data_IF_927377981809
#
_entry.id   IF_927377981809
#
_cell.length_a   1.000
_cell.length_b   1.000
_cell.length_c   1.000
_cell.angle_alpha   90.00
_cell.angle_beta   90.00
_cell.angle_gamma   90.00
#
_symmetry.space_group_name_H-M   'P 1'
#
loop_
_entity.id
_entity.type
_entity.pdbx_description
1 polymer ?
#
# COMPACT_ATOMS: atom_id res chain seq x y z
N UNK A 1 3.38 10.28 17.22
CA UNK A 1 2.67 10.85 15.76
C UNK A 1 3.74 10.95 15.27
N UNK A 2 5.11 11.18 14.81
CA UNK A 2 5.90 11.73 13.60
C UNK A 2 6.22 10.27 13.16
N UNK A 3 6.17 9.29 13.72
CA UNK A 3 6.50 7.99 12.58
C UNK A 3 5.34 7.33 12.19
N UNK A 4 4.56 7.72 12.81
CA UNK A 4 3.30 7.08 12.21
C UNK A 4 2.98 7.50 11.15
N UNK A 5 2.31 9.24 11.30
CA UNK A 5 2.50 9.85 9.74
C UNK A 5 3.39 9.85 9.05
N UNK A 6 4.81 8.81 9.06
CA UNK A 6 5.58 8.59 8.12
C UNK A 6 5.31 7.54 7.71
N UNK A 7 4.85 6.76 8.19
CA UNK A 7 4.58 5.29 8.12
C UNK A 7 2.84 5.42 6.70
N UNK A 8 1.97 6.27 7.45
CA UNK A 8 1.09 6.54 6.32
C UNK A 8 1.15 7.19 5.23
N UNK A 9 2.09 8.23 5.12
CA UNK A 9 2.80 8.74 4.12
C UNK A 9 3.58 7.19 2.84
N UNK A 10 4.51 6.59 3.23
CA UNK A 10 4.94 5.55 2.66
C UNK A 10 4.15 4.65 1.81
N UNK A 11 3.29 3.97 3.53
CA UNK A 11 2.21 3.63 2.60
C UNK A 11 1.14 3.89 1.78
N UNK A 12 1.02 5.49 2.10
CA UNK A 12 0.26 5.79 0.56
C UNK A 12 0.64 5.58 -0.14
N UNK A 13 2.11 6.34 -0.35
CA UNK A 13 2.85 6.31 -1.62
C UNK A 13 3.02 5.02 -2.72
N UNK A 14 3.10 3.89 -1.83
CA UNK A 14 3.53 2.76 -2.24
C UNK A 14 2.50 2.04 -3.07
N UNK A 15 1.20 2.43 -2.93
CA UNK A 15 0.27 1.93 -2.95
C UNK A 15 -0.92 2.84 -4.10
N UNK A 16 -0.23 3.99 -3.85
CA UNK A 16 -1.36 4.99 -4.77
C UNK A 16 -0.22 5.39 -6.28
N UNK A 17 1.14 5.26 -6.18
CA UNK A 17 1.61 5.53 -7.50
C UNK A 17 1.26 4.48 -8.99
N UNK A 18 0.80 3.62 -8.78
CA UNK A 18 0.54 3.01 -9.69
C UNK A 18 -1.07 3.28 -10.31
N UNK A 19 -2.08 4.10 -9.85
CA UNK A 19 -3.06 4.21 -9.96
C UNK A 19 -3.16 4.99 -11.85
N UNK A 20 -2.48 5.67 -11.80
CA UNK A 20 -1.96 6.32 -13.40
C UNK A 20 -1.23 5.63 -14.27
N UNK A 21 -0.75 4.04 -13.78
CA UNK A 21 -0.01 3.33 -14.47
C UNK A 21 -0.68 1.86 -14.84
N UNK A 22 -2.21 1.42 -13.82
CA UNK A 22 -2.45 0.20 -14.18
C UNK A 22 -2.85 0.15 -15.30
N UNK A 23 -3.76 0.50 -15.50
CA UNK A 23 -4.41 0.78 -16.74
C UNK A 23 -3.90 0.47 -18.34
N UNK A 24 -3.25 1.76 -18.52
CA UNK A 24 -2.00 1.93 -19.46
C UNK A 24 -0.94 0.53 -19.71
N UNK A 25 -0.45 0.33 -18.64
CA UNK A 25 0.40 -1.16 -18.89
C UNK A 25 -0.45 -2.32 -19.17
N UNK A 26 -2.00 -2.49 -18.79
CA UNK A 26 -2.75 -3.55 -19.28
C UNK A 26 -3.27 -3.21 -20.48
N UNK A 27 -3.33 -2.24 -21.11
CA UNK A 27 -3.55 -1.48 -22.89
C UNK A 27 -2.07 -2.20 -23.81
N UNK A 28 -0.77 -1.28 -22.89
CA UNK A 28 -0.31 -1.41 -24.11
C UNK A 28 0.83 -2.07 -23.86
N UNK A 29 1.10 -3.26 -22.58
CA UNK A 29 1.87 -3.89 -22.58
C UNK A 29 1.13 -5.75 -22.95
N UNK A 30 -0.17 -5.62 -22.22
CA UNK A 30 -0.89 -6.79 -22.05
C UNK A 30 -1.67 -6.63 -23.23
N UNK A 31 -2.17 -5.59 -24.18
CA UNK A 31 -2.82 -6.22 -25.39
C UNK A 31 -4.39 -5.57 -24.54
N UNK A 32 -5.01 -5.58 -23.78
CA UNK A 32 -6.47 -5.89 -23.36
C UNK A 32 -6.77 -4.79 -23.26
N UNK A 33 -8.30 -4.74 -23.81
CA UNK A 33 -9.15 -4.11 -24.49
C UNK A 33 -9.54 -3.28 -23.67
N UNK A 34 -9.91 -1.82 -23.71
CA UNK A 34 -10.45 -0.64 -22.56
C UNK A 34 -11.48 -1.10 -21.76
N UNK A 35 -12.56 -2.05 -22.30
CA UNK A 35 -13.12 -2.73 -21.36
C UNK A 35 -12.51 -3.93 -20.08
N UNK A 36 -11.48 -4.65 -20.26
CA UNK A 36 -10.86 -4.91 -19.59
C UNK A 36 -9.77 -4.42 -18.74
N UNK A 37 -9.45 -3.14 -19.32
CA UNK A 37 -8.47 -2.20 -18.36
C UNK A 37 -9.70 -1.49 -17.36
N UNK A 38 -10.84 -1.44 -17.89
CA UNK A 38 -11.97 -0.70 -16.78
C UNK A 38 -12.37 -1.65 -15.68
N UNK A 39 -12.30 -2.99 -16.26
CA UNK A 39 -12.68 -4.22 -15.68
C UNK A 39 -11.80 -3.65 -13.99
N UNK A 40 -10.50 -3.92 -14.40
CA UNK A 40 -9.34 -3.97 -13.13
C UNK A 40 -9.55 -2.81 -12.35
N UNK A 41 -10.29 -1.94 -12.41
CA UNK A 41 -10.33 -0.72 -11.37
C UNK A 41 -11.46 -1.54 -11.21
N UNK A 42 -12.57 -2.21 -11.38
CA UNK A 42 -13.36 -2.57 -10.47
C UNK A 42 -12.50 -3.83 -9.68
N UNK A 43 -11.87 -4.64 -10.13
CA UNK A 43 -11.13 -5.85 -9.25
C UNK A 43 -10.42 -4.85 -8.13
N UNK A 44 -9.60 -4.03 -8.14
CA UNK A 44 -9.02 -3.18 -7.24
C UNK A 44 -9.64 -2.75 -6.29
N UNK A 45 -11.20 -2.43 -6.68
CA UNK A 45 -12.47 -2.17 -5.64
C UNK A 45 -12.66 -3.14 -4.74
N UNK A 46 -12.94 -4.07 -5.38
CA UNK A 46 -12.99 -5.47 -4.66
C UNK A 46 -12.46 -5.93 -3.47
N UNK A 47 -11.18 -5.62 -3.97
CA UNK A 47 -9.72 -5.94 -2.97
C UNK A 47 -9.90 -4.62 -1.96
N UNK A 48 -9.87 -3.64 -2.46
CA UNK A 48 -9.80 -3.01 -1.34
C UNK A 48 -10.93 -3.03 -0.14
N UNK A 49 -12.14 -3.31 -1.14
CA UNK A 49 -13.49 -3.06 0.36
C UNK A 49 -13.38 -4.53 1.09
N UNK A 50 -12.63 -6.04 0.37
CA UNK A 50 -12.20 -7.25 1.20
C UNK A 50 -11.08 -6.53 2.00
N UNK A 51 -9.99 -6.09 1.72
CA UNK A 51 -8.90 -5.27 2.79
C UNK A 51 -9.54 -4.54 3.91
N UNK A 52 -10.17 -3.52 3.64
CA UNK A 52 -11.38 -2.68 4.76
C UNK A 52 -12.29 -3.76 5.88
N UNK A 53 -12.59 -4.89 5.24
CA UNK A 53 -13.46 -5.71 5.92
C UNK A 53 -12.86 -6.72 6.65
N UNK A 54 -11.45 -6.64 6.57
CA UNK A 54 -10.36 -7.89 6.90
C UNK A 54 -10.14 -7.09 8.36
N UNK A 55 -9.75 -5.78 7.77
CA UNK A 55 -9.17 -4.16 8.88
C UNK A 55 -9.86 -4.18 9.85
N UNK A 56 -11.45 -3.95 9.75
CA UNK A 56 -12.73 -3.74 10.64
C UNK A 56 -12.50 -5.21 11.69
N UNK A 57 -12.60 -6.57 10.71
CA UNK A 57 -12.84 -7.69 11.57
C UNK A 57 -11.50 -8.00 12.74
N UNK A 58 -10.49 -7.57 11.99
CA UNK A 58 -8.95 -7.47 13.10
C UNK A 58 -9.02 -6.64 14.37
N UNK A 59 -9.18 -5.72 14.12
CA UNK A 59 -9.61 -4.53 14.68
C UNK A 59 -10.55 -4.36 15.89
N UNK A 60 -11.87 -5.16 15.71
CA UNK A 60 -12.74 -5.49 16.68
C UNK A 60 -12.71 -6.94 17.15
N UNK A 61 -11.30 -7.65 16.89
CA UNK A 61 -10.88 -8.63 17.42
C UNK A 61 -9.77 -8.44 18.65
N UNK A 62 -9.52 -6.94 18.21
CA UNK A 62 -8.39 -6.65 19.18
C UNK A 62 -6.63 -6.85 18.79
N UNK A 63 -6.83 -7.04 17.35
CA UNK A 63 -5.77 -6.96 16.68
C UNK A 63 -5.02 -5.47 16.36
N UNK A 64 -3.79 -5.89 17.08
CA UNK A 64 -2.96 -4.71 16.85
C UNK A 64 -2.64 -4.28 15.62
N UNK A 65 -3.44 -2.50 15.18
CA UNK A 65 -3.81 -1.97 14.12
C UNK A 65 -2.07 -1.72 12.93
N UNK A 66 -0.91 -1.23 13.71
CA UNK A 66 0.63 -1.65 12.78
C UNK A 66 0.40 -2.90 12.27
N UNK A 67 -0.04 -3.96 13.29
CA UNK A 67 0.50 -5.54 12.63
C UNK A 67 -0.56 -5.45 11.57
N UNK A 68 -1.67 -5.21 11.25
CA UNK A 68 -2.56 -5.38 10.54
C UNK A 68 -2.09 -4.46 9.37
N UNK A 69 -1.88 -3.63 9.20
CA UNK A 69 -0.82 -2.17 8.35
C UNK A 69 0.21 -2.85 7.73
N UNK A 70 1.10 -3.69 8.33
CA UNK A 70 1.88 -4.32 8.22
C UNK A 70 1.76 -5.26 7.25
N UNK A 71 0.72 -6.49 7.64
CA UNK A 71 0.40 -7.57 6.64
C UNK A 71 -0.36 -7.03 5.37
N UNK A 72 -1.21 -5.60 5.34
CA UNK A 72 -1.37 -4.86 4.09
C UNK A 72 -0.21 -4.78 2.98
N UNK A 73 0.74 -4.01 3.83
CA UNK A 73 1.88 -3.79 2.90
C UNK A 73 2.89 -5.15 2.64
N UNK A 74 2.67 -5.98 3.40
CA UNK A 74 3.28 -7.42 2.63
C UNK A 74 2.66 -8.41 1.82
N UNK A 75 1.65 -7.69 1.43
CA UNK A 75 0.37 -8.38 0.34
C UNK A 75 1.18 -7.41 -0.39
N UNK A 76 1.23 -6.63 -0.29
CA UNK A 76 1.69 -5.50 -1.36
C UNK A 76 2.96 -5.92 -2.29
N UNK A 77 3.75 -6.94 -1.37
CA UNK A 77 5.16 -7.14 -2.03
C UNK A 77 5.18 -8.20 -3.13
N UNK A 78 3.94 -9.39 -3.16
CA UNK A 78 3.77 -10.45 -4.13
C UNK A 78 2.38 -10.02 -5.15
N UNK A 79 1.76 -8.82 -4.31
CA UNK A 79 0.80 -7.85 -5.73
C UNK A 79 1.55 -7.50 -6.54
N UNK A 80 2.50 -5.97 -6.44
CA UNK A 80 3.30 -5.93 -7.32
C UNK A 80 4.38 -6.56 -7.83
N UNK A 81 5.17 -7.46 -7.77
CA UNK A 81 6.08 -9.08 -7.87
C UNK A 81 4.39 -9.06 -9.39
N UNK A 82 3.24 -9.61 -8.95
CA UNK A 82 2.52 -10.30 -10.09
C UNK A 82 2.29 -9.67 -11.43
N UNK A 83 1.84 -8.22 -11.02
CA UNK A 83 2.17 -7.55 -11.73
C UNK A 83 3.20 -7.01 -12.80
N UNK A 84 4.18 -6.99 -12.20
CA UNK A 84 5.53 -7.15 -12.85
C UNK A 84 5.86 -8.16 -14.27
N UNK A 85 5.75 -9.21 -13.26
CA UNK A 85 5.43 -10.87 -14.08
C UNK A 85 5.21 -10.94 -14.69
N UNK A 86 3.42 -10.59 -15.14
CA UNK A 86 2.63 -10.90 -15.91
C UNK A 86 2.64 -10.53 -17.11
N UNK A 87 3.49 -9.23 -17.44
CA UNK A 87 4.03 -8.64 -19.17
C UNK A 87 4.85 -9.82 -19.45
N UNK A 88 6.40 -10.07 -18.65
CA UNK A 88 6.96 -11.21 -19.20
C UNK A 88 6.45 -12.66 -19.41
N UNK A 89 5.48 -12.78 -18.61
CA UNK A 89 4.91 -14.12 -19.02
C UNK A 89 3.40 -14.11 -19.95
N UNK A 90 3.12 -13.37 -20.50
CA UNK A 90 1.78 -12.94 -21.12
C UNK A 90 0.66 -13.65 -20.16
N UNK A 91 1.05 -12.96 -19.20
CA UNK A 91 -0.76 -13.52 -18.73
C UNK A 91 -1.04 -13.05 -17.64
N UNK A 92 -2.37 -12.47 -18.12
CA UNK A 92 -3.55 -11.31 -18.11
C UNK A 92 -3.87 -11.65 -16.41
N UNK A 93 -4.22 -13.12 -16.36
CA UNK A 93 -4.81 -13.38 -14.54
C UNK A 93 -4.12 -13.31 -14.07
N UNK A 94 -2.61 -13.08 -14.33
CA UNK A 94 -1.64 -12.27 -12.87
C UNK A 94 -1.81 -11.07 -12.81
N UNK A 95 -1.64 -10.32 -14.02
CA UNK A 95 -1.85 -9.20 -13.82
C UNK A 95 -3.39 -8.65 -12.81
N UNK A 96 -4.89 -9.07 -12.76
CA UNK A 96 -5.96 -9.30 -12.50
C UNK A 96 -5.50 -9.26 -10.71
N UNK A 97 -5.04 -10.88 -10.47
CA UNK A 97 -4.91 -10.93 -9.33
C UNK A 97 -3.89 -9.90 -8.38
N UNK A 98 -2.61 -9.58 -9.13
CA UNK A 98 -2.35 -8.62 -8.86
C UNK A 98 -2.82 -7.34 -8.41
N UNK A 99 -3.77 -6.78 -9.41
CA UNK A 99 -4.90 -5.57 -8.82
C UNK A 99 -5.41 -5.92 -7.95
N UNK A 100 -6.25 -6.71 -7.71
CA UNK A 100 -6.75 -7.29 -6.86
C UNK A 100 -5.87 -7.51 -5.43
N UNK A 101 -5.04 -8.02 -5.10
CA UNK A 101 -4.08 -8.15 -3.89
C UNK A 101 -3.58 -6.70 -3.51
N UNK A 102 -3.23 -5.74 -5.14
CA UNK A 102 -2.93 -4.25 -4.41
C UNK A 102 -4.06 -3.46 -4.15
N UNK A 103 -5.24 -3.75 -4.34
CA UNK A 103 -6.38 -3.11 -3.41
C UNK A 103 -6.64 -3.34 -2.26
N UNK A 104 -6.25 -5.15 -2.08
CA UNK A 104 -6.53 -6.14 -0.72
C UNK A 104 -5.44 -5.42 0.27
N UNK A 105 -4.23 -5.25 -0.24
CA UNK A 105 -3.12 -4.49 0.54
C UNK A 105 -2.99 -3.07 0.91
N UNK A 106 -3.57 -2.64 0.21
CA UNK A 106 -3.92 -0.98 0.39
C UNK A 106 -5.37 -0.49 1.05
N UNK A 107 -6.00 -1.13 1.23
CA UNK A 107 -7.04 -0.96 1.78
C UNK A 107 -7.34 -1.53 3.20
N UNK A 108 -6.73 -2.81 3.66
CA UNK A 108 -6.18 -3.14 4.77
C UNK A 108 -5.23 -2.36 5.69
N UNK A 109 -4.26 -1.94 5.28
CA UNK A 109 -3.32 -0.92 5.50
C UNK A 109 -3.88 0.71 6.02
N UNK A 110 -4.42 1.00 4.90
CA UNK A 110 -5.20 2.53 5.16
C UNK A 110 -5.97 2.32 6.63
N UNK A 111 -7.14 1.31 6.52
CA UNK A 111 -8.09 1.62 7.38
C UNK A 111 -7.48 1.21 8.62
N UNK A 112 -6.39 0.23 8.55
CA UNK A 112 -5.77 0.39 10.15
C UNK A 112 -4.69 1.29 10.49
N UNK A 113 -4.17 2.01 9.59
CA UNK A 113 -3.81 3.35 10.08
C UNK A 113 -3.83 4.87 10.58
N UNK A 114 -5.65 4.32 9.89
CA UNK A 114 -6.19 5.55 10.25
C UNK A 114 -6.68 5.31 11.73
N UNK A 115 -7.36 3.99 12.06
CA UNK A 115 -7.18 3.87 13.52
C UNK A 115 -6.70 3.63 14.31
N UNK A 116 -5.15 3.84 13.78
CA UNK A 116 -3.57 4.00 14.65
C UNK A 116 -3.82 5.39 15.00
N UNK A 117 -3.97 6.00 14.01
CA UNK A 117 -4.54 7.86 14.02
C UNK A 117 -5.42 8.07 15.22
N UNK A 118 -7.11 7.44 15.32
CA UNK A 118 -7.59 7.94 16.26
C UNK A 118 -7.30 7.69 17.56
N UNK A 119 -6.53 6.39 17.44
CA UNK A 119 -6.19 5.76 19.07
C UNK A 119 -4.97 6.83 19.55
N UNK A 120 -4.68 7.22 19.12
CA UNK A 120 -3.62 8.26 19.74
C UNK A 120 -3.80 10.02 20.16
N UNK A 121 -5.35 10.16 19.50
CA UNK A 121 -5.70 11.44 19.71
C UNK A 121 -5.93 11.19 20.89
N UNK A 122 -5.92 12.48 21.84
CA UNK A 122 -5.85 12.73 23.35
C UNK A 122 -7.54 13.53 23.09
N UNK A 123 -7.87 13.14 24.29
CA UNK A 123 -9.65 14.57 24.48
C UNK A 123 -9.33 15.44 23.97
N UNK A 124 -10.00 15.90 23.12
CA UNK A 124 -10.73 17.02 22.43
C UNK A 124 -9.26 17.42 20.95
N UNK A 125 -8.31 16.31 20.80
CA UNK A 125 -7.34 16.54 19.57
C UNK A 125 -7.82 15.48 18.57
N UNK A 126 -9.06 14.37 18.55
CA UNK A 126 -9.76 13.90 17.92
C UNK A 126 -9.41 14.59 16.43
N UNK A 127 -10.57 15.96 16.04
CA UNK A 127 -10.25 16.46 15.01
C UNK A 127 -8.79 16.89 14.32
N UNK A 128 -8.00 17.15 14.95
CA UNK A 128 -6.50 17.48 14.97
C UNK A 128 -5.65 16.20 14.10
N UNK A 129 -5.85 14.99 14.70
CA UNK A 129 -5.44 13.85 14.20
C UNK A 129 -6.10 13.31 13.38
N UNK A 130 -7.22 12.96 13.32
CA UNK A 130 -7.95 12.61 12.16
C UNK A 130 -7.07 13.91 10.67
N UNK A 131 -7.14 15.25 10.89
CA UNK A 131 -6.72 16.26 9.74
C UNK A 131 -5.43 16.07 9.57
N UNK A 132 -4.35 15.84 10.50
CA UNK A 132 -3.18 15.17 10.09
C UNK A 132 -2.48 14.11 9.46
N UNK A 133 -3.49 13.18 9.87
CA UNK A 133 -3.71 12.25 9.05
C UNK A 133 -3.87 11.90 7.51
N UNK A 134 -5.60 12.90 7.20
CA UNK A 134 -6.02 13.15 5.72
C UNK A 134 -4.99 13.80 4.88
N UNK A 135 -4.43 14.84 5.56
CA UNK A 135 -3.39 15.97 5.11
C UNK A 135 -2.03 14.92 4.28
N UNK A 136 -1.66 14.13 5.32
CA UNK A 136 -0.60 13.29 5.14
C UNK A 136 -0.74 12.43 3.58
N UNK A 137 -2.14 11.44 3.97
CA UNK A 137 -2.51 10.47 3.26
C UNK A 137 -2.99 11.26 1.81
N UNK A 138 -3.22 12.35 1.64
CA UNK A 138 -3.88 13.45 0.70
C UNK A 138 -2.69 13.92 -0.39
N UNK A 139 -1.43 14.50 0.02
CA UNK A 139 -0.43 15.11 -0.17
C UNK A 139 0.30 13.77 -0.54
N UNK A 140 0.89 12.51 0.32
CA UNK A 140 1.31 11.42 -0.27
C UNK A 140 0.74 10.92 -1.94
N UNK A 141 -0.56 10.83 -1.43
CA UNK A 141 -0.98 10.24 -2.76
C UNK A 141 -0.78 11.21 -4.26
N UNK A 142 -1.38 12.16 -3.86
CA UNK A 142 -1.49 13.18 -4.61
C UNK A 142 0.24 12.77 -5.20
N UNK A 143 1.32 13.15 -4.92
CA UNK A 143 2.98 13.54 -4.99
C UNK A 143 3.03 12.12 -5.81
N UNK A 144 2.83 11.24 -5.38
CA UNK A 144 2.78 10.01 -5.74
C UNK A 144 2.26 9.26 -7.03
N UNK A 145 1.44 9.86 -7.12
CA UNK A 145 0.75 9.44 -8.49
C UNK A 145 1.26 10.40 -9.30
N UNK A 146 1.76 11.73 -9.19
CA UNK A 146 2.42 12.55 -10.07
C UNK A 146 4.04 12.09 -10.95
N UNK A 147 4.71 11.52 -9.41
CA UNK A 147 6.12 11.24 -9.53
C UNK A 147 5.84 10.18 -10.33
N UNK A 148 4.84 8.80 -9.91
CA UNK A 148 4.89 8.01 -10.64
C UNK A 148 4.65 8.56 -12.17
N UNK A 149 3.46 9.27 -12.67
CA UNK A 149 3.64 9.37 -14.11
C UNK A 149 4.24 10.24 -14.58
N UNK A 150 4.91 11.36 -14.13
CA UNK A 150 6.37 11.97 -14.95
C UNK A 150 7.34 11.18 -14.57
N UNK A 151 7.94 10.26 -14.24
CA UNK A 151 8.50 9.39 -14.07
C UNK A 151 8.67 8.27 -15.28
N UNK A 152 7.46 7.50 -15.29
CA UNK A 152 7.14 6.43 -16.63
C UNK A 152 7.30 7.63 -17.59
N UNK A 153 6.73 8.56 -17.94
CA UNK A 153 6.62 9.21 -19.23
C UNK A 153 8.30 9.66 -19.58
N UNK A 154 9.27 10.09 -18.33
CA UNK A 154 10.78 10.47 -18.59
C UNK A 154 11.16 9.06 -18.97
N UNK A 155 11.18 7.96 -18.60
CA UNK A 155 11.80 6.63 -18.56
C UNK A 155 11.17 6.13 -20.30
N UNK A 156 10.11 6.49 -20.73
CA UNK A 156 9.65 5.99 -21.81
C UNK A 156 10.25 6.92 -22.68
N UNK A 157 10.36 8.32 -22.76
CA UNK A 157 11.32 8.93 -23.67
C UNK A 157 12.61 9.21 -24.16
N UNK A 158 13.32 8.54 -22.90
CA UNK A 158 14.80 8.90 -23.11
C UNK A 158 14.97 7.17 -23.06
N UNK A 159 13.97 6.41 -23.48
CA UNK A 159 14.29 4.71 -23.71
C UNK A 159 15.26 4.10 -22.96
N UNK A 160 15.60 4.70 -21.61
CA UNK A 160 15.84 3.26 -20.61
C UNK A 160 15.15 1.97 -20.04
N UNK A 161 16.16 1.54 -19.68
CA UNK A 161 16.09 -0.26 -19.75
C UNK A 161 15.35 -0.72 -20.64
N UNK A 162 15.23 -0.33 -21.69
CA UNK A 162 13.89 -1.06 -23.00
C UNK A 162 14.93 -2.12 -23.44
N UNK A 163 16.59 -1.82 -23.71
CA UNK A 163 16.81 -3.10 -24.15
C UNK A 163 17.06 -4.18 -23.23
N UNK A 164 17.13 -4.16 -21.66
CA UNK A 164 16.83 -5.32 -21.22
C UNK A 164 15.64 -5.53 -20.56
N UNK A 165 14.12 -4.55 -20.73
CA UNK A 165 12.84 -5.17 -20.02
C UNK A 165 11.90 -4.72 -21.44
N UNK A 166 12.14 -4.33 -22.57
CA UNK A 166 11.29 -4.37 -23.52
C UNK A 166 10.68 -2.87 -23.47
N UNK A 167 9.23 -2.41 -23.77
CA UNK A 167 8.42 -1.70 -23.88
C UNK A 167 7.83 -1.37 -22.36
N UNK A 168 8.03 -3.10 -21.40
CA UNK A 168 7.34 -2.60 -19.83
C UNK A 168 8.75 -2.09 -18.89
N UNK A 169 9.40 -1.69 -19.38
CA UNK A 169 10.62 -1.31 -18.64
C UNK A 169 10.09 0.22 -18.25
N UNK A 170 9.61 1.35 -18.28
CA UNK A 170 9.31 2.59 -17.54
C UNK A 170 7.94 2.13 -16.78
N UNK A 171 7.45 1.32 -16.99
CA UNK A 171 6.20 0.59 -15.73
C UNK A 171 6.83 -0.53 -14.47
N UNK A 172 7.55 -1.10 -15.34
CA UNK A 172 8.20 -2.10 -14.46
C UNK A 172 9.24 -1.44 -13.35
N UNK A 173 10.13 -0.46 -13.43
CA UNK A 173 10.70 0.50 -13.00
C UNK A 173 9.94 1.26 -12.16
N UNK A 174 8.77 1.39 -12.10
CA UNK A 174 7.87 2.53 -11.42
C UNK A 174 7.54 1.33 -9.77
N UNK A 175 7.34 0.28 -10.88
CA UNK A 175 6.88 -0.97 -9.76
C UNK A 175 7.48 -1.21 -8.39
N UNK A 176 9.12 -1.44 -9.16
CA UNK A 176 10.21 -1.69 -8.27
C UNK A 176 10.37 -0.52 -7.07
N UNK A 177 9.94 0.79 -7.57
CA UNK A 177 10.15 1.99 -6.42
C UNK A 177 8.62 1.62 -5.41
N UNK A 178 7.65 0.73 -5.87
CA UNK A 178 6.41 0.61 -4.65
C UNK A 178 6.67 -0.31 -3.97
N UNK A 179 7.45 -1.25 -4.38
CA UNK A 179 8.10 -2.51 -3.71
C UNK A 179 9.07 -1.64 -2.30
N UNK A 180 9.92 -0.65 -3.07
CA UNK A 180 11.02 -0.59 -1.93
C UNK A 180 10.14 0.56 -0.99
N UNK A 181 9.07 1.24 -1.49
CA UNK A 181 8.62 1.98 -0.36
C UNK A 181 8.05 1.36 0.73
N UNK A 182 7.32 -0.16 -0.11
CA UNK A 182 6.60 -1.16 0.90
C UNK A 182 7.83 -1.32 2.17
N UNK A 183 9.03 -1.92 1.55
CA UNK A 183 10.26 -2.53 2.97
C UNK A 183 10.00 -0.96 3.30
N UNK A 184 10.59 0.26 2.84
CA UNK A 184 10.56 1.08 3.74
C UNK A 184 9.33 1.38 4.72
N UNK A 185 8.15 1.15 4.51
CA UNK A 185 6.70 1.24 5.00
C UNK A 185 6.83 0.00 6.21
N UNK A 186 6.92 -0.65 6.12
CA UNK A 186 7.33 -2.04 7.25
C UNK A 186 8.29 -1.62 7.97
N UNK A 187 9.76 -1.38 7.90
CA UNK A 187 10.72 -0.94 8.66
C UNK A 187 10.53 0.46 9.45
N UNK A 188 9.14 1.31 8.67
CA UNK A 188 8.76 2.53 9.70
C UNK A 188 7.57 1.82 11.38
N UNK A 189 7.02 0.57 10.53
CA UNK A 189 5.94 0.22 11.54
C UNK A 189 6.50 -0.80 12.44
N UNK A 190 7.28 -1.88 12.03
CA UNK A 190 8.14 -2.80 12.81
C UNK A 190 8.18 -2.28 14.36
N UNK A 191 8.92 -0.94 14.64
CA UNK A 191 8.87 -0.57 15.93
C UNK A 191 7.53 -0.18 16.80
N UNK A 192 6.73 0.09 16.16
CA UNK A 192 5.41 0.52 16.42
C UNK A 192 4.52 -1.25 17.12
N UNK A 193 4.37 -2.00 16.05
CA UNK A 193 3.94 -3.49 16.37
C UNK A 193 4.68 -3.91 17.58
N UNK A 194 6.22 -3.91 18.15
CA UNK A 194 6.55 -4.36 19.04
C UNK A 194 6.20 -3.89 20.46
N UNK A 195 5.75 -2.67 20.23
CA UNK A 195 5.39 -1.47 21.76
C UNK A 195 4.26 -1.68 22.24
N UNK A 196 3.26 -1.87 20.88
CA UNK A 196 1.91 -2.16 21.14
C UNK A 196 1.46 -3.63 22.27
N UNK A 197 3.06 -4.38 21.62
CA UNK A 197 2.39 -5.79 22.22
C UNK A 197 3.38 -5.88 23.85
N UNK A 198 4.51 -5.05 23.76
CA UNK A 198 4.70 -4.51 25.43
C UNK A 198 3.87 -4.28 26.35
N UNK A 199 3.17 -2.93 25.72
CA UNK A 199 2.25 -2.45 26.58
C UNK A 199 0.99 -3.41 26.80
N UNK A 200 0.59 -4.49 26.16
CA UNK A 200 -0.66 -5.30 26.35
C UNK A 200 0.06 -6.50 26.65
N UNK A 201 1.42 -6.83 27.85
CA UNK A 201 1.83 -7.16 28.41
C UNK A 201 1.06 -7.55 30.00
N UNK A 202 0.31 -8.63 30.52
CA UNK A 202 -0.44 -8.21 31.71
C UNK A 202 1.25 -8.67 32.45
N UNK A 203 1.24 -7.50 33.71
CA UNK A 203 1.72 -7.42 34.88
C UNK A 203 1.55 -8.42 35.24
N UNK A 204 2.65 -9.17 35.44
CA UNK A 204 2.79 -11.05 36.18
C UNK A 204 2.53 -10.62 38.01
N UNK A 205 1.97 -11.60 38.28
CA UNK A 205 1.91 -11.85 39.36
C UNK A 205 3.17 -11.66 40.46
N UNK A 206 4.18 -11.89 39.83
CA UNK A 206 5.65 -12.53 40.25
C UNK A 206 6.37 -10.89 40.56
N UNK A 207 5.49 -9.68 39.76
CA UNK A 207 6.14 -8.66 39.77
C UNK A 207 6.07 -7.69 41.26
N UNK A 208 4.74 -7.91 42.06
CA UNK A 208 4.84 -7.19 43.33
C UNK A 208 5.47 -7.65 44.23
N UNK A 209 6.28 -6.93 45.27
CA UNK A 209 6.85 -6.81 46.34
C UNK A 209 6.15 -7.25 47.63
N UNK A 210 7.04 -8.35 47.93
CA UNK A 210 6.43 -9.25 49.46
C UNK A 210 6.53 -8.42 50.31
#
# INVERSE_FOLDING_TARGET
>A
ARRMLVAVGLVTMAFNMQDVLLEPYGGEILGLSVGATTLLTAIWAVGSLGGFWIAQRGLRAGRDAYLLAAYGAIIGLPAFAAVIFSGALDAPWMFRTGAFLIGLGGGLASVSLLHAATALAEEGSFGFAIGAWGAVQASAAGLSIAFGGVLRDWLHASGAGRTVMGEAAPYVLVYHIEIALLFAALIALGPMVSRARTAARPVGLAEFPS
#
